data_IF_571699386366
#
_entry.id   IF_571699386366
#
_cell.length_a   1.000
_cell.length_b   1.000
_cell.length_c   1.000
_cell.angle_alpha   90.00
_cell.angle_beta   90.00
_cell.angle_gamma   90.00
#
_symmetry.space_group_name_H-M   'P 1'
#
loop_
_entity.id
_entity.type
_entity.pdbx_description
1 polymer ?
#
# COMPACT_ATOMS: atom_id res chain seq x y z
N UNK A 1 19.09 2.83 -13.23
CA UNK A 1 18.73 3.77 -12.70
C UNK A 1 17.07 3.69 -12.50
N UNK A 2 16.49 3.29 -11.78
CA UNK A 2 15.03 2.98 -11.75
C UNK A 2 14.70 5.29 -11.39
N UNK A 3 14.29 5.75 -12.03
CA UNK A 3 13.58 6.95 -12.24
C UNK A 3 12.70 7.03 -11.01
N UNK A 4 12.54 7.43 -9.71
CA UNK A 4 11.32 7.88 -9.13
C UNK A 4 10.32 8.00 -9.89
N UNK A 5 9.59 7.51 -10.29
CA UNK A 5 8.21 8.10 -10.52
C UNK A 5 7.04 8.18 -9.29
N UNK A 6 6.91 9.88 -9.07
CA UNK A 6 6.10 10.37 -8.29
C UNK A 6 4.91 10.21 -8.94
N UNK A 7 3.85 9.90 -7.48
CA UNK A 7 2.04 9.06 -7.78
C UNK A 7 1.69 10.94 -7.40
N UNK A 8 0.93 11.27 -7.94
CA UNK A 8 0.21 12.44 -7.91
C UNK A 8 -1.17 12.56 -7.44
N UNK A 9 -2.14 12.75 -6.91
CA UNK A 9 -2.77 12.63 -6.14
C UNK A 9 -4.79 12.32 -7.51
N UNK A 10 -5.18 11.32 -7.43
CA UNK A 10 -5.71 10.21 -8.16
C UNK A 10 -4.92 9.43 -9.27
N UNK A 11 -3.59 9.53 -9.21
CA UNK A 11 -3.07 8.29 -9.51
C UNK A 11 -3.42 6.64 -9.43
N UNK A 12 -2.94 6.15 -10.14
CA UNK A 12 -3.72 4.75 -9.63
C UNK A 12 -1.38 4.54 -10.13
N UNK A 13 -0.76 3.49 -9.02
CA UNK A 13 0.00 2.77 -9.23
C UNK A 13 0.50 1.78 -8.52
N UNK A 14 1.62 0.80 -8.88
CA UNK A 14 2.18 -0.12 -8.13
C UNK A 14 3.21 0.38 -7.83
N UNK A 15 3.37 -0.03 -6.23
CA UNK A 15 4.09 0.36 -5.34
C UNK A 15 5.16 -0.83 -4.34
N UNK A 16 6.22 -0.73 -3.84
CA UNK A 16 6.69 -1.61 -2.66
C UNK A 16 6.75 -1.14 -1.62
N UNK A 17 6.17 -1.43 -0.13
CA UNK A 17 6.20 -0.94 0.75
C UNK A 17 6.95 -1.48 1.66
N UNK A 18 7.96 -1.09 2.39
CA UNK A 18 8.20 -1.89 3.52
C UNK A 18 8.01 -1.27 5.36
N UNK A 19 7.23 -1.73 5.92
CA UNK A 19 6.82 -2.80 7.25
C UNK A 19 7.79 -2.16 7.92
N UNK A 20 7.66 -1.29 9.39
CA UNK A 20 8.40 -1.39 10.28
C UNK A 20 8.42 -3.02 11.17
N UNK A 21 7.42 -3.07 11.17
CA UNK A 21 6.77 -4.76 11.94
C UNK A 21 6.03 -5.23 10.70
N UNK A 22 6.68 -6.80 10.93
CA UNK A 22 5.68 -7.81 10.10
C UNK A 22 4.11 -7.91 10.39
N UNK A 23 3.23 -8.26 9.36
CA UNK A 23 2.01 -8.38 9.59
C UNK A 23 1.37 -9.64 9.31
N UNK A 24 0.27 -10.39 9.83
CA UNK A 24 -0.43 -11.28 8.47
C UNK A 24 -1.15 -10.49 7.50
N UNK A 25 -0.91 -10.90 6.41
CA UNK A 25 -1.76 -10.53 5.03
C UNK A 25 -2.17 -11.10 4.33
N UNK A 26 -3.38 -11.21 3.49
CA UNK A 26 -3.21 -12.18 1.73
C UNK A 26 -3.11 -11.21 0.76
N UNK A 27 -3.18 -11.71 -0.09
CA UNK A 27 -3.64 -10.91 -1.25
C UNK A 27 -4.94 -9.75 -1.49
N UNK A 28 -5.10 -9.00 -2.15
CA UNK A 28 -6.20 -8.98 -2.42
C UNK A 28 -7.25 -9.91 -2.71
N UNK A 29 -7.17 -10.34 -4.11
CA UNK A 29 -7.46 -11.72 -4.87
C UNK A 29 -7.63 -12.89 -3.72
N UNK A 30 -7.43 -12.61 -3.29
CA UNK A 30 -7.01 -14.41 -1.93
C UNK A 30 -8.14 -13.87 -0.87
N UNK A 31 -8.25 -12.87 -0.35
CA UNK A 31 -8.65 -12.35 0.88
C UNK A 31 -9.02 -10.82 0.84
N UNK A 32 -10.35 -10.21 0.32
CA UNK A 32 -10.20 -9.08 -0.08
C UNK A 32 -9.94 -7.66 1.58
N UNK A 33 -10.81 -8.59 2.35
CA UNK A 33 -10.39 -8.31 4.16
C UNK A 33 -9.23 -7.69 4.29
N UNK A 34 -8.17 -8.71 4.55
CA UNK A 34 -6.98 -8.47 5.36
C UNK A 34 -5.68 -8.49 3.75
N UNK A 35 -6.33 -8.33 2.97
CA UNK A 35 -5.30 -7.72 1.35
C UNK A 35 -5.58 -6.30 0.92
N UNK A 36 -6.88 -5.47 1.81
CA UNK A 36 -7.13 -4.29 1.18
C UNK A 36 -6.62 -3.23 2.16
N UNK A 37 -5.88 -2.34 2.12
CA UNK A 37 -6.32 -0.85 3.37
C UNK A 37 -5.53 -0.14 2.84
N UNK A 38 -5.53 1.07 3.52
CA UNK A 38 -5.37 2.95 3.50
C UNK A 38 -3.87 3.01 4.22
N UNK A 39 -3.58 4.06 3.51
CA UNK A 39 -2.27 4.75 4.15
C UNK A 39 -3.30 6.29 4.88
N UNK A 40 -2.38 6.37 6.03
CA UNK A 40 -2.97 7.29 7.08
C UNK A 40 -1.63 8.16 7.11
N UNK A 41 -1.77 9.52 6.79
CA UNK A 41 -0.76 10.55 6.95
C UNK A 41 -0.25 10.72 8.29
N UNK A 42 0.71 10.24 9.29
CA UNK A 42 0.72 10.42 10.58
C UNK A 42 0.75 11.77 11.46
N UNK A 43 0.62 12.94 10.53
CA UNK A 43 0.73 14.40 10.54
C UNK A 43 -0.92 15.06 11.02
N UNK A 44 -1.50 14.49 9.79
CA UNK A 44 -2.68 15.31 9.63
C UNK A 44 -4.08 14.42 9.66
N UNK A 45 -3.66 12.98 9.89
CA UNK A 45 -4.40 12.02 9.92
C UNK A 45 -5.21 11.75 8.98
N UNK A 46 -4.91 12.27 7.77
CA UNK A 46 -5.64 11.95 6.55
C UNK A 46 -5.60 10.97 6.15
N UNK A 47 -6.82 9.96 5.42
CA UNK A 47 -6.66 8.94 4.73
C UNK A 47 -5.98 9.72 3.05
N UNK A 48 -4.44 9.34 2.70
CA UNK A 48 -3.98 9.38 1.51
C UNK A 48 -4.19 8.71 0.47
N UNK A 49 -4.43 7.67 1.07
CA UNK A 49 -4.45 6.76 -0.43
C UNK A 49 -4.79 5.35 0.12
N UNK A 50 -5.77 4.79 -0.50
CA UNK A 50 -6.17 3.03 -0.93
C UNK A 50 -4.99 1.95 -1.59
N UNK A 51 -5.07 0.98 -1.18
CA UNK A 51 -4.70 0.34 -1.95
C UNK A 51 -4.98 -1.39 -1.66
N UNK A 52 -4.52 -2.22 -2.55
CA UNK A 52 -4.59 -3.76 -2.80
C UNK A 52 -3.10 -4.00 -2.54
N UNK A 53 -3.12 -5.42 -1.74
CA UNK A 53 -2.08 -6.06 -1.67
C UNK A 53 -2.03 -7.25 -2.81
N UNK A 54 -0.76 -6.77 -3.92
CA UNK A 54 -0.55 -8.22 -4.86
C UNK A 54 0.28 -9.10 -4.88
N UNK A 55 1.29 -8.76 -3.94
CA UNK A 55 2.50 -9.88 -3.76
C UNK A 55 2.85 -9.13 -2.48
N UNK A 56 3.48 -10.08 -1.45
CA UNK A 56 4.24 -10.12 -0.39
C UNK A 56 5.73 -11.02 -0.04
N UNK A 57 6.48 -10.30 -0.14
CA UNK A 57 7.69 -11.04 0.60
C UNK A 57 7.89 -11.31 2.60
N UNK A 58 8.79 -11.79 2.76
CA UNK A 58 9.02 -11.83 4.43
C UNK A 58 10.44 -11.78 4.23
#
# INVERSE_FOLDING_TARGET
TSEKAVIAMNDIGRVALTLQKPIVCDTYDAHAATGAFVLIDEATHHTVAAGMIRAYSA
#
